data_IF_662308042576
#
_entry.id   IF_662308042576
#
_cell.length_a   1.000
_cell.length_b   1.000
_cell.length_c   1.000
_cell.angle_alpha   90.00
_cell.angle_beta   90.00
_cell.angle_gamma   90.00
#
_symmetry.space_group_name_H-M   'P 1'
#
loop_
_entity.id
_entity.type
_entity.pdbx_description
1 polymer ?
#
# COMPACT_ATOMS: atom_id res chain seq x y z
N UNK A 1 -7.25 -5.61 18.28
CA UNK A 1 -8.01 -5.38 16.61
C UNK A 1 -6.78 -4.62 16.26
N UNK A 2 -6.86 -4.83 15.11
CA UNK A 2 -5.89 -3.93 14.13
C UNK A 2 -6.96 -2.27 13.65
N UNK A 3 -8.25 -2.94 13.69
CA UNK A 3 -8.69 -1.55 13.53
C UNK A 3 -8.92 -0.31 14.74
N UNK A 4 -8.71 -1.18 15.56
CA UNK A 4 -8.75 -0.56 17.20
C UNK A 4 -7.42 0.38 17.04
N UNK A 5 -6.19 -0.24 16.95
CA UNK A 5 -4.79 0.65 16.75
C UNK A 5 -4.74 1.31 15.85
N UNK A 6 -5.53 1.09 14.59
CA UNK A 6 -5.12 1.95 13.58
C UNK A 6 -6.00 3.37 13.86
N UNK A 7 -7.23 3.50 14.36
CA UNK A 7 -8.14 4.68 15.05
C UNK A 7 -7.52 5.24 16.41
N UNK A 8 -7.15 4.62 17.15
CA UNK A 8 -6.13 5.08 18.33
C UNK A 8 -5.01 6.36 17.39
N UNK A 9 -3.88 5.52 16.44
CA UNK A 9 -2.95 6.20 16.27
C UNK A 9 -3.00 7.63 14.93
N UNK A 10 -4.62 7.13 14.28
CA UNK A 10 -4.72 8.20 13.35
C UNK A 10 -5.47 9.03 14.39
N UNK A 11 -5.89 9.04 15.43
CA UNK A 11 -6.75 10.15 16.26
C UNK A 11 -5.39 10.81 16.86
N UNK A 12 -4.40 10.36 17.15
CA UNK A 12 -2.94 10.72 17.93
C UNK A 12 -2.32 11.78 17.24
N UNK A 13 -2.59 11.72 15.50
CA UNK A 13 -2.53 12.53 14.56
C UNK A 13 -3.19 13.28 13.96
N UNK A 14 -4.01 13.41 14.57
CA UNK A 14 -5.47 14.41 14.02
C UNK A 14 -5.56 14.06 12.79
N UNK A 15 -5.78 12.65 12.18
CA UNK A 15 -6.19 11.85 11.01
C UNK A 15 -7.87 11.51 11.00
N UNK A 16 -8.07 11.79 12.22
CA UNK A 16 -9.62 11.34 12.66
C UNK A 16 -10.17 12.41 13.57
N UNK A 17 -11.18 12.29 13.84
CA UNK A 17 -12.08 12.62 15.10
C UNK A 17 -12.22 11.73 15.96
N UNK A 18 -12.62 11.59 16.91
CA UNK A 18 -12.98 10.63 17.67
C UNK A 18 -15.05 9.96 17.46
N UNK A 19 -15.34 10.36 17.17
CA UNK A 19 -16.67 10.35 16.33
C UNK A 19 -16.51 9.49 15.03
N UNK A 20 -15.53 9.46 14.27
CA UNK A 20 -15.88 8.77 13.19
C UNK A 20 -15.22 7.22 13.15
N UNK A 21 -16.04 6.61 12.51
CA UNK A 21 -15.56 5.47 12.46
C UNK A 21 -14.48 4.69 11.20
N UNK A 22 -14.24 4.03 11.30
CA UNK A 22 -13.04 3.24 10.32
C UNK A 22 -14.01 2.11 9.78
N UNK A 23 -14.77 2.80 8.18
CA UNK A 23 -15.01 1.68 6.80
C UNK A 23 -14.12 1.36 6.20
N UNK A 24 -14.40 0.63 5.29
CA UNK A 24 -13.32 0.26 4.21
C UNK A 24 -12.79 1.25 3.52
N UNK A 25 -13.30 2.26 2.62
CA UNK A 25 -12.75 3.15 2.53
C UNK A 25 -11.50 4.10 3.13
N UNK A 26 -12.06 4.30 4.68
CA UNK A 26 -11.32 5.25 5.33
C UNK A 26 -10.00 4.60 5.81
N UNK A 27 -10.02 2.63 5.79
CA UNK A 27 -9.08 2.41 6.20
C UNK A 27 -7.73 2.45 5.06
N UNK A 28 -8.59 2.17 3.52
CA UNK A 28 -7.62 2.32 2.85
C UNK A 28 -6.98 3.72 2.44
N UNK A 29 -7.86 5.02 3.07
CA UNK A 29 -7.09 6.12 3.14
C UNK A 29 -6.20 6.07 3.95
N UNK A 30 -6.09 5.50 4.94
CA UNK A 30 -5.19 6.16 5.77
C UNK A 30 -4.20 5.15 5.77
N UNK A 31 -4.24 3.64 5.05
CA UNK A 31 -3.01 2.85 4.86
C UNK A 31 -2.26 3.73 3.65
N UNK A 32 -3.18 4.46 2.68
CA UNK A 32 -2.32 4.19 1.46
C UNK A 32 -1.41 5.73 1.72
N UNK A 33 -2.06 6.55 2.63
CA UNK A 33 -1.37 8.16 2.64
C UNK A 33 -0.71 8.01 3.77
N UNK A 34 -0.02 6.86 4.33
CA UNK A 34 0.95 6.56 5.34
C UNK A 34 2.57 6.87 4.24
N UNK A 35 3.63 7.09 4.88
CA UNK A 35 4.56 7.58 3.63
C UNK A 35 5.29 6.02 3.62
N UNK A 36 5.40 6.30 1.93
CA UNK A 36 6.21 5.44 1.15
C UNK A 36 7.61 5.13 2.12
N UNK A 37 7.86 4.44 3.23
CA UNK A 37 8.94 4.20 3.64
C UNK A 37 9.19 2.83 4.41
N UNK A 38 10.01 1.81 4.62
CA UNK A 38 10.61 1.16 5.26
C UNK A 38 10.37 1.08 6.50
N UNK A 39 8.99 0.30 7.42
CA UNK A 39 8.96 -0.08 8.77
C UNK A 39 10.39 -0.59 9.44
N UNK A 40 10.12 -0.56 10.38
CA UNK A 40 11.45 -1.73 11.53
C UNK A 40 11.03 -2.99 11.05
N UNK A 41 9.71 -3.55 11.31
CA UNK A 41 8.92 -4.81 10.79
C UNK A 41 8.27 -4.84 9.55
N UNK A 42 7.32 -5.96 9.00
CA UNK A 42 6.42 -5.93 8.07
C UNK A 42 5.38 -6.30 8.91
N UNK A 43 5.34 -6.27 9.96
CA UNK A 43 4.17 -6.53 10.94
C UNK A 43 3.05 -5.35 11.07
N UNK A 44 2.10 -5.57 10.94
CA UNK A 44 0.78 -4.67 10.81
C UNK A 44 0.76 -3.96 12.03
N UNK A 45 0.97 -4.40 13.47
CA UNK A 45 1.14 -3.03 14.43
C UNK A 45 2.10 -1.93 14.51
N UNK A 46 3.20 -3.00 13.95
CA UNK A 46 4.73 -1.91 13.59
C UNK A 46 4.29 -1.08 12.29
N UNK A 47 3.83 -1.29 11.47
CA UNK A 47 3.03 -0.45 10.20
C UNK A 47 2.06 0.69 10.58
N UNK A 48 1.59 -0.06 11.69
CA UNK A 48 0.22 1.17 11.62
C UNK A 48 1.14 2.28 13.37
N UNK A 49 1.49 1.98 14.28
CA UNK A 49 2.64 2.28 15.05
C UNK A 49 3.49 3.25 14.58
N UNK A 50 4.51 2.86 13.69
CA UNK A 50 5.58 3.98 12.62
C UNK A 50 4.64 4.63 11.61
N UNK A 51 3.50 4.41 11.46
CA UNK A 51 2.80 5.04 10.46
C UNK A 51 3.53 5.24 9.19
N UNK A 52 4.09 3.86 8.55
CA UNK A 52 4.67 4.08 7.63
C UNK A 52 5.02 2.64 7.15
N UNK A 53 5.38 2.03 5.85
CA UNK A 53 5.40 1.47 5.30
C UNK A 53 5.69 0.88 3.76
N UNK A 54 5.94 0.16 3.23
CA UNK A 54 6.21 0.13 1.31
C UNK A 54 4.94 -0.79 0.96
N UNK A 55 4.98 -1.30 -0.50
CA UNK A 55 3.85 -1.94 -0.85
C UNK A 55 3.44 -2.74 -0.37
N UNK A 56 4.57 -3.89 0.17
CA UNK A 56 4.40 -5.31 0.52
C UNK A 56 3.65 -4.95 2.25
N UNK A 57 4.10 -4.09 2.82
CA UNK A 57 3.75 -4.08 4.46
C UNK A 57 1.99 -3.49 4.16
N UNK A 58 2.01 -2.36 3.20
CA UNK A 58 0.89 -1.51 3.62
C UNK A 58 -0.21 -2.18 2.81
N UNK A 59 -0.17 -3.42 1.83
CA UNK A 59 -1.18 -4.43 1.56
C UNK A 59 -1.46 -5.58 2.26
N UNK A 60 -0.22 -5.73 2.72
CA UNK A 60 -0.41 -7.24 4.08
C UNK A 60 -1.26 -6.30 5.22
N UNK A 61 -0.90 -4.75 5.71
CA UNK A 61 -2.10 -4.53 6.90
C UNK A 61 -3.41 -3.90 5.95
N UNK A 62 -3.46 -3.66 4.92
CA UNK A 62 -5.21 -3.85 4.12
C UNK A 62 -5.64 -5.04 4.52
N UNK A 63 -4.94 -6.17 3.99
CA UNK A 63 -5.97 -7.58 3.75
C UNK A 63 -6.19 -7.92 5.09
N UNK A 64 -5.56 -7.34 6.73
CA UNK A 64 -5.95 -7.88 7.33
C UNK A 64 -7.01 -6.51 8.41
N UNK A 65 -7.06 -5.78 7.85
CA UNK A 65 -8.10 -4.39 8.47
C UNK A 65 -9.47 -5.14 7.46
N UNK A 66 -9.46 -5.27 6.63
CA UNK A 66 -10.14 -5.54 5.40
C UNK A 66 -11.11 -7.00 5.98
N UNK A 67 -10.21 -8.01 6.09
CA UNK A 67 -10.97 -9.18 7.01
C UNK A 67 -11.11 -8.74 8.42
N UNK A 68 -11.09 -8.11 9.15
CA UNK A 68 -11.35 -7.52 10.44
C UNK A 68 -12.91 -6.57 10.07
N UNK A 69 -13.25 -5.70 9.43
CA UNK A 69 -14.35 -5.87 8.26
C UNK A 69 -15.24 -6.54 7.89
N UNK A 70 -14.85 -7.74 7.71
CA UNK A 70 -15.37 -8.71 7.35
C UNK A 70 -15.62 -8.88 5.36
N UNK A 71 -14.54 -8.41 4.59
CA UNK A 71 -14.08 -8.33 3.45
C UNK A 71 -13.26 -9.35 3.19
N UNK A 72 -12.93 -10.18 2.00
CA UNK A 72 -12.21 -11.25 1.56
C UNK A 72 -11.20 -10.64 0.31
N UNK A 73 -9.64 -10.82 0.75
CA UNK A 73 -9.00 -9.85 -0.10
C UNK A 73 -7.92 -11.09 -0.58
N UNK A 74 -7.18 -11.21 -1.90
CA UNK A 74 -5.93 -11.97 -2.07
C UNK A 74 -4.77 -10.73 -2.62
N UNK A 75 -3.61 -11.14 -2.25
CA UNK A 75 -2.57 -10.41 -2.60
C UNK A 75 -1.84 -10.82 -3.71
N UNK A 76 -1.66 -9.77 -4.49
CA UNK A 76 -0.64 -11.04 -5.76
C UNK A 76 0.80 -9.88 -5.84
N UNK A 77 1.70 -10.46 -6.51
CA UNK A 77 2.90 -10.22 -6.79
C UNK A 77 3.21 -10.08 -8.01
N UNK A 78 3.29 -8.54 -9.11
CA UNK A 78 3.73 -8.48 -10.01
C UNK A 78 4.49 -7.77 -10.23
N UNK A 79 4.99 -7.89 -11.58
CA UNK A 79 6.18 -7.06 -12.35
C UNK A 79 5.23 -6.05 -12.95
N UNK A 80 5.57 -4.93 -12.62
CA UNK A 80 5.02 -3.54 -13.36
C UNK A 80 6.27 -2.89 -14.60
N UNK A 81 5.60 -2.62 -15.38
CA UNK A 81 7.11 -1.92 -16.31
C UNK A 81 6.67 -0.84 -16.82
N UNK A 82 7.52 0.34 -16.39
CA UNK A 82 7.64 1.45 -16.65
C UNK A 82 8.46 1.92 -17.68
N UNK A 83 8.20 2.52 -18.47
CA UNK A 83 8.71 3.07 -20.15
C UNK A 83 9.25 4.54 -19.67
N UNK A 84 10.98 5.03 -19.37
CA UNK A 84 11.09 5.92 -19.24
C UNK A 84 12.19 6.14 -20.53
N UNK A 85 11.74 7.40 -21.04
CA UNK A 85 12.59 8.04 -22.10
C UNK A 85 14.26 8.17 -21.52
N UNK A 86 15.22 7.37 -22.22
CA UNK A 86 16.58 7.29 -21.43
C UNK A 86 17.43 8.89 -21.63
N UNK A 87 16.71 9.55 -22.54
CA UNK A 87 17.35 10.60 -23.03
C UNK A 87 16.65 12.34 -21.55
N UNK A 88 15.64 11.75 -20.43
CA UNK A 88 15.59 12.22 -19.79
C UNK A 88 16.30 11.50 -18.25
N UNK A 89 17.54 11.36 -18.25
CA UNK A 89 18.47 10.67 -17.28
C UNK A 89 19.83 10.72 -17.72
N UNK A 90 20.71 10.94 -17.06
CA UNK A 90 22.36 11.04 -17.66
C UNK A 90 23.03 9.81 -16.71
N UNK A 91 24.11 10.15 -17.14
CA UNK A 91 25.24 9.27 -16.87
C UNK A 91 25.11 7.58 -17.27
N UNK A 92 25.55 6.88 -16.19
CA UNK A 92 25.32 5.36 -15.97
C UNK A 92 24.00 4.88 -16.38
N UNK A 93 22.76 5.66 -15.22
CA UNK A 93 21.66 5.26 -16.09
C UNK A 93 21.01 5.28 -16.92
N UNK A 94 21.13 6.48 -17.58
CA UNK A 94 20.98 6.20 -19.31
C UNK A 94 21.78 5.26 -20.03
N UNK A 95 22.75 4.53 -19.60
CA UNK A 95 23.36 3.73 -20.68
C UNK A 95 22.61 2.38 -19.87
N UNK A 96 22.06 1.65 -18.58
CA UNK A 96 21.47 1.38 -18.58
C UNK A 96 20.10 1.36 -18.87
N UNK A 97 19.31 2.46 -19.26
CA UNK A 97 17.84 2.25 -20.11
C UNK A 97 18.23 2.18 -21.21
N UNK A 98 18.96 2.46 -22.04
CA UNK A 98 19.38 2.29 -23.56
C UNK A 98 19.06 0.81 -23.86
N UNK A 99 20.07 0.47 -23.01
CA UNK A 99 19.91 -1.23 -23.14
C UNK A 99 19.21 -1.68 -23.13
N UNK A 100 18.00 -1.33 -22.49
CA UNK A 100 16.56 -1.85 -21.82
C UNK A 100 15.42 -1.78 -22.79
N UNK A 101 16.04 -0.61 -23.85
CA UNK A 101 15.01 0.09 -24.85
C UNK A 101 13.96 0.82 -23.41
N UNK A 102 14.45 1.88 -23.12
CA UNK A 102 13.67 2.30 -21.66
C UNK A 102 13.01 1.55 -20.32
N UNK A 103 12.80 0.46 -20.76
CA UNK A 103 11.97 -0.80 -19.56
C UNK A 103 12.95 -0.68 -18.49
N UNK A 104 11.90 -0.41 -17.73
CA UNK A 104 12.17 -0.29 -16.15
C UNK A 104 11.32 -1.09 -15.43
N UNK A 105 11.62 -2.23 -15.08
CA UNK A 105 10.96 -3.57 -14.31
C UNK A 105 10.94 -3.41 -13.05
N UNK A 106 9.71 -3.04 -12.16
CA UNK A 106 9.35 -3.36 -10.87
C UNK A 106 9.04 -4.32 -10.25
N UNK A 107 8.80 -4.67 -9.48
CA UNK A 107 8.68 -5.76 -8.38
C UNK A 107 7.56 -5.27 -6.87
N UNK A 108 5.93 -5.04 -7.90
CA UNK A 108 5.04 -5.03 -6.98
C UNK A 108 4.11 -5.60 -6.04
N UNK A 109 3.68 -5.30 -4.94
CA UNK A 109 2.38 -5.98 -4.27
C UNK A 109 0.86 -5.03 -4.77
N UNK A 110 0.27 -5.43 -4.86
CA UNK A 110 -0.95 -5.27 -4.94
C UNK A 110 -2.59 -6.28 -4.21
N UNK A 111 -3.13 -5.16 -3.82
CA UNK A 111 -4.39 -6.44 -3.17
C UNK A 111 -5.52 -6.71 -3.93
N UNK A 112 -6.30 -7.33 -4.27
CA UNK A 112 -7.70 -7.94 -4.80
C UNK A 112 -8.31 -7.74 -3.95
N UNK A 113 -9.62 -6.99 -3.80
CA UNK A 113 -10.80 -6.85 -2.91
C UNK A 113 -12.11 -7.32 -3.03
N UNK A 114 -12.66 -8.54 -2.88
CA UNK A 114 -13.68 -9.23 -3.46
C UNK A 114 -15.13 -8.41 -2.85
N UNK A 115 -15.76 -7.47 -3.66
CA UNK A 115 -17.00 -7.05 -3.85
C UNK A 115 -18.02 -8.17 -3.41
N UNK A 116 -19.01 -7.18 -3.03
CA UNK A 116 -20.26 -7.31 -2.52
C UNK A 116 -21.25 -8.14 -3.35
N UNK A 117 -21.05 -7.71 -4.88
CA UNK A 117 -21.82 -8.58 -6.05
C UNK A 117 -20.76 -9.03 -6.98
N UNK A 118 -20.14 -9.62 -6.32
CA UNK A 118 -18.95 -10.98 -6.66
C UNK A 118 -18.03 -10.18 -8.08
N UNK A 119 -17.75 -8.83 -8.19
CA UNK A 119 -17.27 -8.03 -8.41
C UNK A 119 -15.46 -8.09 -7.82
N UNK A 120 -14.81 -7.54 -8.63
CA UNK A 120 -13.19 -7.62 -7.84
C UNK A 120 -12.92 -5.74 -8.24
N UNK A 121 -11.93 -5.56 -7.00
CA UNK A 121 -11.15 -4.69 -7.31
C UNK A 121 -9.35 -4.51 -6.99
N UNK A 122 -8.98 -3.70 -7.93
CA UNK A 122 -7.15 -3.76 -7.58
C UNK A 122 -7.45 -2.68 -6.35
N UNK A 123 -6.78 -2.69 -5.23
CA UNK A 123 -6.48 -1.77 -4.49
C UNK A 123 -4.62 -2.13 -3.81
#
# INVERSE_FOLDING_TARGET
MLLETLKSEALQRGLLKPEEEIDLKKAFFLVRDMPYTRASSRDSETIIHEWRGTCSGKHYLLKKLFAELGYQSKLIACTTVNHIDPKSVHGKLRKLLEGSNGRFVDVHNYLILELPDGGEMIV
#
